data_IF_245696227605
#
_entry.id   IF_245696227605
#
_cell.length_a   1.000
_cell.length_b   1.000
_cell.length_c   1.000
_cell.angle_alpha   90.00
_cell.angle_beta   90.00
_cell.angle_gamma   90.00
#
_symmetry.space_group_name_H-M   'P 1'
#
loop_
_entity.id
_entity.type
_entity.pdbx_description
1 polymer ?
#
# COMPACT_ATOMS: atom_id res chain seq x y z
N UNK A 1 -49.00 -78.59 50.72
CA UNK A 1 -48.92 -77.05 50.15
C UNK A 1 -47.62 -76.17 50.38
N UNK A 2 -47.11 -76.44 48.95
CA UNK A 2 -45.87 -75.83 48.71
C UNK A 2 -45.46 -74.84 48.09
N UNK A 3 -45.36 -73.18 49.33
CA UNK A 3 -44.87 -72.15 48.26
C UNK A 3 -43.92 -71.62 47.63
N UNK A 4 -44.30 -71.80 46.27
CA UNK A 4 -42.87 -71.73 45.53
C UNK A 4 -42.69 -69.86 45.07
N UNK A 5 -41.29 -69.44 45.71
CA UNK A 5 -40.62 -68.36 45.85
C UNK A 5 -40.10 -68.21 44.39
N UNK A 6 -40.77 -66.95 43.51
CA UNK A 6 -39.77 -66.65 42.65
C UNK A 6 -39.24 -65.55 42.47
N UNK A 7 -37.92 -66.13 42.54
CA UNK A 7 -36.67 -64.51 42.48
C UNK A 7 -36.69 -63.92 41.31
N UNK A 8 -36.74 -62.53 41.81
CA UNK A 8 -36.80 -61.60 40.42
C UNK A 8 -34.99 -61.11 39.84
N UNK A 9 -34.55 -61.62 39.00
CA UNK A 9 -33.08 -61.26 38.26
C UNK A 9 -33.02 -59.37 38.77
N UNK A 10 -32.17 -58.73 39.24
CA UNK A 10 -31.34 -57.37 39.08
C UNK A 10 -30.96 -56.96 37.99
N UNK A 11 -31.47 -56.41 36.57
CA UNK A 11 -30.52 -55.99 35.76
C UNK A 11 -29.97 -54.69 36.24
N UNK A 12 -28.73 -55.19 35.77
CA UNK A 12 -27.85 -54.00 36.06
C UNK A 12 -27.38 -53.12 34.64
N UNK A 13 -28.02 -51.83 35.40
CA UNK A 13 -27.64 -50.69 33.99
C UNK A 13 -25.77 -50.53 34.40
N UNK A 14 -25.55 -50.62 33.02
CA UNK A 14 -24.29 -49.82 32.40
C UNK A 14 -24.92 -48.77 32.29
N UNK A 15 -23.52 -48.07 33.09
CA UNK A 15 -23.60 -46.34 32.47
C UNK A 15 -22.43 -46.65 31.44
N UNK A 16 -23.64 -45.95 30.19
CA UNK A 16 -22.75 -44.88 29.18
C UNK A 16 -22.06 -43.74 29.11
N UNK A 17 -20.64 -44.68 29.32
CA UNK A 17 -19.77 -42.98 29.21
C UNK A 17 -20.33 -42.64 27.30
N UNK A 18 -20.46 -41.04 28.09
CA UNK A 18 -20.55 -40.27 27.05
C UNK A 18 -18.91 -39.45 26.57
N UNK A 19 -18.47 -40.02 25.52
CA UNK A 19 -17.34 -39.10 25.24
C UNK A 19 -17.32 -38.03 24.16
N UNK A 20 -17.43 -36.78 25.27
CA UNK A 20 -18.25 -35.73 24.23
C UNK A 20 -16.55 -35.46 23.65
N UNK A 21 -16.78 -35.32 21.75
CA UNK A 21 -15.95 -34.95 21.03
C UNK A 21 -15.48 -33.55 20.76
N UNK A 22 -14.85 -32.81 21.76
CA UNK A 22 -13.83 -31.64 21.23
C UNK A 22 -13.60 -31.47 20.18
N UNK A 23 -14.37 -31.11 19.01
CA UNK A 23 -13.65 -30.78 17.87
C UNK A 23 -13.13 -29.32 17.87
N UNK A 24 -11.87 -29.24 18.05
CA UNK A 24 -10.93 -28.09 17.96
C UNK A 24 -11.34 -27.63 16.49
N UNK A 25 -11.84 -26.65 15.97
CA UNK A 25 -12.14 -25.82 14.94
C UNK A 25 -10.47 -25.40 14.90
N UNK A 26 -9.70 -25.60 14.18
CA UNK A 26 -8.10 -25.19 14.17
C UNK A 26 -8.81 -24.04 13.00
N UNK A 27 -8.99 -22.83 13.07
CA UNK A 27 -9.32 -21.56 12.55
C UNK A 27 -7.78 -21.47 11.92
N UNK A 28 -7.66 -22.08 10.64
CA UNK A 28 -6.23 -21.47 9.36
C UNK A 28 -6.50 -20.10 9.55
N UNK A 29 -5.60 -19.07 10.66
CA UNK A 29 -4.95 -18.00 10.69
C UNK A 29 -4.36 -17.91 9.17
N UNK A 30 -4.93 -17.40 8.22
CA UNK A 30 -4.47 -17.04 6.89
C UNK A 30 -3.63 -15.50 7.66
N UNK A 31 -1.60 -16.17 7.93
CA UNK A 31 -0.87 -14.78 8.33
C UNK A 31 -1.39 -14.10 6.99
N UNK A 32 -2.15 -12.95 6.52
CA UNK A 32 -1.87 -11.80 5.64
C UNK A 32 -0.62 -11.14 5.69
N UNK A 33 0.09 -11.77 4.61
CA UNK A 33 1.62 -11.14 4.37
C UNK A 33 1.46 -8.90 5.21
N UNK A 34 2.30 -9.02 6.02
CA UNK A 34 2.86 -8.24 6.54
C UNK A 34 3.01 -6.68 5.13
N UNK A 35 2.14 -5.68 5.71
CA UNK A 35 2.39 -4.81 4.89
C UNK A 35 4.05 -4.22 4.68
N UNK A 36 4.02 -4.02 3.49
CA UNK A 36 5.82 -3.22 3.32
C UNK A 36 5.33 -1.88 3.67
N UNK A 37 6.35 -1.64 4.53
CA UNK A 37 6.85 -0.47 4.81
C UNK A 37 7.46 0.46 3.71
N UNK A 38 6.91 1.70 3.31
CA UNK A 38 6.84 2.43 2.09
C UNK A 38 7.25 4.11 2.31
N UNK A 39 8.04 4.51 2.30
CA UNK A 39 7.97 6.63 2.10
C UNK A 39 7.83 6.66 0.80
N UNK A 40 7.06 7.66 0.47
CA UNK A 40 7.06 8.75 -0.55
C UNK A 40 7.23 9.97 -0.41
N UNK A 41 8.43 10.42 -1.14
CA UNK A 41 8.84 11.84 -1.33
C UNK A 41 7.83 12.49 -2.04
N UNK A 42 7.85 13.69 -1.97
CA UNK A 42 7.15 14.59 -2.58
C UNK A 42 7.53 14.65 -4.25
N UNK A 43 6.15 14.80 -5.09
CA UNK A 43 6.61 14.99 -6.58
C UNK A 43 7.39 16.40 -7.19
N UNK A 44 8.12 15.95 -7.97
CA UNK A 44 7.93 17.68 -8.36
C UNK A 44 7.34 18.16 -10.04
N UNK A 45 6.89 18.94 -10.19
CA UNK A 45 6.53 19.71 -11.37
C UNK A 45 6.87 20.30 -12.32
N UNK A 46 7.44 20.03 -13.40
CA UNK A 46 8.19 20.74 -14.57
C UNK A 46 6.82 21.14 -15.27
N UNK A 47 7.12 22.50 -15.88
CA UNK A 47 6.06 23.17 -16.89
C UNK A 47 7.01 23.51 -18.34
N UNK A 48 6.69 23.10 -19.28
CA UNK A 48 7.68 23.25 -20.52
C UNK A 48 6.81 23.44 -21.75
N UNK A 49 5.39 23.78 -21.00
CA UNK A 49 4.50 24.13 -22.66
C UNK A 49 4.64 25.33 -23.09
N UNK A 50 5.69 26.24 -22.14
CA UNK A 50 5.21 27.28 -23.51
C UNK A 50 3.70 28.31 -23.27
N UNK A 51 3.06 27.88 -22.39
CA UNK A 51 1.42 28.57 -22.48
C UNK A 51 1.59 29.77 -22.05
N UNK A 52 1.17 31.12 -21.83
CA UNK A 52 1.20 32.50 -21.75
C UNK A 52 0.88 32.63 -20.35
N UNK A 53 0.09 31.85 -20.12
CA UNK A 53 -0.75 32.02 -18.64
C UNK A 53 0.27 31.28 -17.59
N UNK A 54 0.13 32.31 -16.93
CA UNK A 54 0.62 32.19 -15.82
C UNK A 54 -0.94 30.79 -14.20
N UNK A 55 0.00 28.91 -14.59
CA UNK A 55 -1.10 28.32 -14.11
C UNK A 55 -0.47 27.55 -12.66
N UNK A 56 0.78 27.91 -12.44
CA UNK A 56 1.46 27.65 -11.29
C UNK A 56 1.05 27.50 -10.05
N UNK A 57 -0.44 28.63 -9.67
CA UNK A 57 -0.69 28.02 -8.28
C UNK A 57 -1.85 26.99 -8.74
N UNK A 58 -2.12 26.49 -10.03
CA UNK A 58 -3.44 25.90 -10.24
C UNK A 58 -2.48 24.41 -10.47
N UNK A 59 -1.25 24.65 -10.98
CA UNK A 59 -0.47 23.00 -10.99
C UNK A 59 -0.21 22.08 -10.05
N UNK A 60 0.23 23.35 -8.72
CA UNK A 60 0.85 22.76 -7.12
C UNK A 60 -0.23 22.57 -6.47
N UNK A 61 -1.80 22.60 -6.61
CA UNK A 61 -2.85 22.44 -6.30
C UNK A 61 -2.89 21.10 -6.82
N UNK A 62 -2.77 21.14 -7.70
CA UNK A 62 -3.23 19.47 -8.60
C UNK A 62 -2.19 18.40 -8.20
N UNK A 63 -0.91 18.93 -7.84
CA UNK A 63 0.24 18.17 -7.51
C UNK A 63 -0.15 17.91 -6.08
N UNK A 64 -0.33 18.92 -5.63
CA UNK A 64 -0.56 18.22 -3.86
C UNK A 64 -1.86 17.25 -3.77
N UNK A 65 -3.14 17.37 -4.44
CA UNK A 65 -4.18 16.53 -4.71
C UNK A 65 -3.69 15.18 -5.28
N UNK A 66 -2.97 15.33 -6.11
CA UNK A 66 -2.58 13.76 -6.25
C UNK A 66 -1.53 13.19 -5.39
N UNK A 67 -0.56 13.66 -5.04
CA UNK A 67 0.21 12.94 -4.44
C UNK A 67 -0.59 12.61 -2.69
N UNK A 68 -1.55 13.14 -1.96
CA UNK A 68 -2.64 12.41 -1.13
C UNK A 68 -3.52 12.19 -1.69
N UNK A 69 -3.84 11.66 -2.74
CA UNK A 69 -4.37 10.38 -3.53
C UNK A 69 -3.72 9.23 -3.62
N UNK A 70 -2.66 9.07 -3.98
CA UNK A 70 -1.60 8.04 -3.89
C UNK A 70 -1.43 7.85 -2.54
N UNK A 71 -1.08 8.35 -1.24
CA UNK A 71 -0.64 8.20 -0.14
C UNK A 71 -2.15 7.42 0.04
N UNK A 72 -3.66 8.13 0.11
CA UNK A 72 -4.42 7.64 0.57
C UNK A 72 -4.51 5.77 0.22
N UNK A 73 -5.01 6.07 -0.86
CA UNK A 73 -4.94 4.85 -2.27
C UNK A 73 -4.24 3.75 -2.17
N UNK A 74 -2.79 4.27 -1.68
CA UNK A 74 -1.47 2.75 -1.41
C UNK A 74 -1.67 2.51 0.01
N UNK A 75 -2.24 3.48 0.80
CA UNK A 75 -2.78 3.09 2.56
C UNK A 75 -3.37 1.99 2.53
N UNK A 76 -4.66 2.54 1.96
CA UNK A 76 -6.09 1.98 1.73
C UNK A 76 -5.98 0.44 0.72
N UNK A 77 -4.69 -0.23 0.27
CA UNK A 77 -4.61 -0.97 -0.27
C UNK A 77 -4.17 -2.45 0.61
N UNK A 78 -3.85 -2.18 1.77
CA UNK A 78 -3.45 -3.40 2.63
C UNK A 78 -2.20 -3.29 2.34
N UNK A 79 -1.63 -2.95 1.39
CA UNK A 79 -0.17 -3.61 0.79
C UNK A 79 0.94 -3.00 1.73
N UNK A 80 0.86 -1.70 1.71
CA UNK A 80 1.73 -0.44 2.06
C UNK A 80 0.98 -0.05 3.23
N UNK A 81 2.45 0.20 4.24
CA UNK A 81 2.14 1.11 5.55
C UNK A 81 3.29 1.84 5.14
N UNK A 82 2.87 3.43 5.40
CA UNK A 82 3.23 4.56 5.41
C UNK A 82 4.23 5.18 5.93
N UNK A 83 5.62 5.71 5.74
CA UNK A 83 6.64 5.89 6.71
C UNK A 83 7.03 7.44 5.96
N UNK A 84 6.38 8.24 7.34
CA UNK A 84 6.86 9.35 7.25
C UNK A 84 8.24 9.88 7.41
N UNK A 85 8.65 10.74 6.11
CA UNK A 85 9.90 11.23 6.09
C UNK A 85 10.25 12.71 6.49
N UNK A 86 11.41 13.14 7.35
CA UNK A 86 11.52 14.23 7.63
C UNK A 86 12.80 15.32 7.52
N UNK A 87 12.10 16.14 6.16
CA UNK A 87 13.48 16.79 5.51
C UNK A 87 13.75 18.07 6.29
N UNK A 88 13.69 18.45 7.50
CA UNK A 88 14.00 19.75 8.44
C UNK A 88 12.70 20.41 8.13
N UNK A 89 12.50 21.66 8.01
CA UNK A 89 11.46 22.27 7.70
C UNK A 89 10.56 22.70 6.10
N UNK A 90 11.44 21.64 5.02
CA UNK A 90 11.12 21.44 3.65
C UNK A 90 10.90 20.44 3.90
N UNK A 91 9.20 20.26 2.65
CA UNK A 91 8.95 18.88 2.14
C UNK A 91 9.99 18.03 1.61
N UNK A 92 9.86 16.44 2.12
CA UNK A 92 11.17 15.48 1.16
C UNK A 92 10.43 16.08 -0.49
N UNK A 93 11.69 16.15 -0.99
CA UNK A 93 11.49 15.93 -2.51
C UNK A 93 12.49 15.68 -3.25
N UNK A 94 12.99 15.02 -4.39
CA UNK A 94 14.02 15.34 -5.11
C UNK A 94 14.48 16.49 -5.83
N UNK A 95 13.56 17.41 -5.77
CA UNK A 95 14.14 18.98 -6.01
C UNK A 95 15.03 19.41 -5.10
N UNK A 96 14.57 19.37 -3.75
CA UNK A 96 15.05 20.33 -2.55
C UNK A 96 16.32 19.07 -1.68
N UNK A 97 16.37 18.10 -1.97
CA UNK A 97 17.07 16.66 -1.34
C UNK A 97 18.08 16.09 -1.91
N UNK A 98 19.18 15.73 -1.94
CA UNK A 98 19.50 15.31 -2.59
C UNK A 98 19.24 13.74 -2.57
N UNK A 99 19.31 13.22 -3.62
CA UNK A 99 18.84 11.36 -3.45
C UNK A 99 19.44 10.54 -2.74
N UNK A 100 21.00 10.85 -2.20
CA UNK A 100 21.32 10.36 -1.20
C UNK A 100 21.16 10.02 0.15
N UNK A 101 21.22 11.52 -0.01
CA UNK A 101 20.51 11.96 1.97
C UNK A 101 18.86 11.03 1.81
N UNK A 102 17.85 11.26 0.75
CA UNK A 102 16.60 10.39 1.11
C UNK A 102 16.27 9.16 1.10
N UNK A 103 17.37 8.18 0.11
CA UNK A 103 17.69 7.13 1.06
C UNK A 103 18.23 6.65 1.96
N UNK A 104 19.12 7.62 2.90
CA UNK A 104 18.99 7.34 4.11
C UNK A 104 18.34 7.83 4.88
N UNK A 105 17.87 8.88 5.13
CA UNK A 105 16.47 9.03 5.89
C UNK A 105 15.46 7.96 5.89
N UNK A 106 15.22 7.47 4.41
CA UNK A 106 14.25 6.60 4.45
C UNK A 106 14.58 5.24 4.68
N UNK A 107 15.75 4.85 4.71
CA UNK A 107 16.18 3.85 5.82
C UNK A 107 16.31 4.10 7.36
N UNK A 108 16.52 5.38 7.72
CA UNK A 108 16.35 5.70 8.91
C UNK A 108 15.46 5.46 9.79
N UNK A 109 14.06 5.79 8.99
CA UNK A 109 12.76 5.80 9.41
C UNK A 109 12.02 4.16 9.40
N UNK A 110 12.48 3.34 9.13
CA UNK A 110 12.67 1.85 8.64
C UNK A 110 11.44 2.02 7.48
N UNK A 111 11.63 2.80 6.48
CA UNK A 111 10.65 2.12 5.33
C UNK A 111 11.75 1.18 4.56
N UNK A 112 10.53 0.44 3.58
CA UNK A 112 11.33 -0.81 2.79
C UNK A 112 11.89 -0.31 1.41
N UNK A 113 10.92 0.72 1.25
CA UNK A 113 10.82 0.92 -0.48
C UNK A 113 10.72 2.48 -0.25
N UNK A 114 10.97 3.14 -1.22
CA UNK A 114 11.36 4.27 -1.22
C UNK A 114 10.50 4.85 -2.51
N UNK A 115 9.51 5.39 -2.96
CA UNK A 115 8.71 6.39 -3.77
C UNK A 115 9.04 7.31 -4.19
N UNK A 116 9.27 8.05 -5.37
CA UNK A 116 9.56 9.14 -6.14
C UNK A 116 8.92 9.46 -7.17
N UNK A 117 8.83 10.65 -7.83
CA UNK A 117 9.04 10.60 -9.16
C UNK A 117 8.70 12.19 -9.48
N UNK A 118 7.97 12.44 -10.60
CA UNK A 118 7.63 13.78 -11.11
C UNK A 118 6.74 13.87 -12.30
N UNK A 119 6.15 15.20 -12.80
CA UNK A 119 4.84 15.11 -13.55
C UNK A 119 5.70 16.55 -14.77
N UNK A 120 5.82 16.28 -15.63
CA UNK A 120 6.22 17.32 -16.30
C UNK A 120 4.99 17.65 -17.71
N UNK A 121 4.54 18.47 -17.84
CA UNK A 121 3.61 19.49 -18.65
C UNK A 121 4.52 20.10 -20.06
N UNK A 122 4.84 18.93 -21.04
CA UNK A 122 5.06 19.17 -22.37
C UNK A 122 4.30 20.10 -22.94
N UNK A 123 3.22 20.43 -22.86
CA UNK A 123 2.19 21.02 -24.10
C UNK A 123 0.98 21.21 -23.54
N UNK A 124 0.04 21.82 -23.92
CA UNK A 124 -1.32 21.98 -23.34
C UNK A 124 -2.19 21.09 -23.35
N UNK A 125 -1.41 20.01 -24.05
CA UNK A 125 -2.98 18.62 -23.69
C UNK A 125 -1.82 17.76 -23.41
N UNK A 126 -0.43 17.52 -23.74
CA UNK A 126 0.27 16.26 -22.90
C UNK A 126 0.89 16.37 -22.07
N UNK A 127 1.05 15.38 -20.72
CA UNK A 127 1.70 15.65 -19.49
C UNK A 127 2.69 14.04 -19.51
N UNK A 128 3.54 14.17 -18.78
CA UNK A 128 4.36 12.84 -18.48
C UNK A 128 4.62 12.96 -17.04
N UNK A 129 4.51 11.45 -16.38
CA UNK A 129 4.64 11.27 -15.09
C UNK A 129 5.59 10.14 -15.13
N UNK A 130 6.59 10.37 -14.46
CA UNK A 130 7.97 9.61 -14.24
C UNK A 130 7.72 8.92 -12.66
N UNK A 131 7.93 7.94 -12.59
CA UNK A 131 7.15 7.46 -11.04
C UNK A 131 8.14 6.20 -11.13
N UNK A 132 8.82 6.57 -9.76
CA UNK A 132 10.08 5.26 -9.50
C UNK A 132 9.92 4.54 -8.24
N UNK A 133 10.13 3.23 -7.82
CA UNK A 133 10.81 2.83 -6.62
C UNK A 133 11.42 2.15 -6.20
N UNK A 134 12.46 2.42 -5.10
CA UNK A 134 13.70 1.66 -5.06
C UNK A 134 13.18 0.55 -3.73
N UNK A 135 13.83 -0.80 -3.61
CA UNK A 135 14.00 -1.65 -2.45
C UNK A 135 15.69 -1.04 -1.49
N UNK A 136 14.99 -0.16 -0.71
CA UNK A 136 16.28 0.40 -0.25
C UNK A 136 17.15 -0.78 0.82
N UNK A 137 16.48 -2.60 0.58
CA UNK A 137 17.46 -3.10 1.20
C UNK A 137 18.12 -4.05 0.21
N UNK A 138 17.69 -4.24 -1.09
CA UNK A 138 18.17 -4.74 -2.34
C UNK A 138 19.10 -3.55 -3.08
N UNK A 139 19.00 -2.43 -2.94
CA UNK A 139 18.89 -0.91 -3.66
C UNK A 139 18.93 -1.47 -5.57
N UNK A 140 17.80 -2.13 -5.22
CA UNK A 140 17.41 -2.46 -6.97
C UNK A 140 15.92 -1.30 -7.19
N UNK A 141 16.04 -1.27 -8.51
CA UNK A 141 14.41 -0.55 -8.98
C UNK A 141 13.71 -1.26 -8.72
N UNK A 142 12.74 -1.49 -8.22
CA UNK A 142 11.21 -2.67 -8.38
C UNK A 142 10.60 -2.18 -8.73
N UNK A 143 10.02 -0.26 -9.44
CA UNK A 143 8.95 -0.03 -9.98
C UNK A 143 9.56 1.36 -10.59
N UNK A 144 9.19 1.09 -11.75
CA UNK A 144 10.07 2.11 -12.52
C UNK A 144 8.65 2.34 -14.16
N UNK A 145 7.88 3.67 -13.85
CA UNK A 145 6.97 3.88 -14.90
C UNK A 145 6.98 5.52 -15.54
N UNK A 146 6.76 5.37 -17.10
CA UNK A 146 6.96 6.41 -17.66
C UNK A 146 5.64 6.64 -18.18
N UNK A 147 4.26 7.27 -17.56
CA UNK A 147 3.01 7.58 -17.90
C UNK A 147 2.63 8.44 -18.83
N UNK A 148 2.25 8.53 -19.85
CA UNK A 148 1.67 10.01 -20.75
C UNK A 148 0.37 9.85 -20.59
N UNK A 149 0.04 11.14 -19.90
CA UNK A 149 -1.51 11.57 -19.65
C UNK A 149 -1.96 12.74 -20.83
N UNK A 150 -3.35 12.84 -21.15
CA UNK A 150 -3.93 13.60 -21.68
C UNK A 150 -4.32 14.69 -20.95
N UNK A 151 -4.73 15.82 -21.18
CA UNK A 151 -5.19 16.95 -20.72
C UNK A 151 -4.86 17.50 -19.61
N UNK A 152 -5.13 18.44 -19.03
CA UNK A 152 -5.11 19.04 -18.06
C UNK A 152 -6.24 19.81 -17.19
N UNK A 153 -6.89 18.67 -16.88
CA UNK A 153 -7.93 18.78 -15.85
C UNK A 153 -7.67 17.76 -14.95
N UNK A 154 -8.60 18.21 -13.50
CA UNK A 154 -8.76 17.14 -12.77
C UNK A 154 -9.34 15.63 -13.36
N UNK A 155 -9.87 15.20 -13.85
CA UNK A 155 -10.26 14.12 -14.31
C UNK A 155 -9.14 13.47 -14.77
N UNK A 156 -8.33 13.90 -15.64
CA UNK A 156 -6.90 13.28 -16.26
C UNK A 156 -6.09 13.24 -15.37
N UNK A 157 -5.98 14.16 -14.23
CA UNK A 157 -4.61 13.94 -13.27
C UNK A 157 -5.11 12.88 -12.49
N UNK A 158 -6.22 12.92 -11.79
CA UNK A 158 -7.24 11.84 -10.82
C UNK A 158 -6.73 10.32 -11.80
N UNK A 159 -7.03 10.34 -13.07
CA UNK A 159 -6.88 8.81 -14.00
C UNK A 159 -5.55 8.74 -13.93
N UNK A 160 -5.02 9.53 -13.88
CA UNK A 160 -3.40 9.04 -14.14
C UNK A 160 -2.83 8.69 -12.32
N UNK A 161 -3.26 9.68 -11.37
CA UNK A 161 -2.85 8.91 -10.07
C UNK A 161 -3.82 7.44 -9.92
N UNK A 162 -4.85 7.10 -10.40
CA UNK A 162 -5.03 5.79 -9.78
C UNK A 162 -4.93 4.84 -10.88
N UNK A 163 -4.18 5.17 -11.94
CA UNK A 163 -3.39 4.14 -12.28
C UNK A 163 -2.31 3.94 -11.97
N UNK A 164 -1.49 4.92 -11.45
CA UNK A 164 0.07 4.74 -10.64
C UNK A 164 -0.36 3.58 -9.13
N UNK A 165 -1.18 4.32 -8.61
CA UNK A 165 -1.77 3.67 -7.62
C UNK A 165 -2.35 1.92 -7.31
N UNK A 166 -2.78 1.59 -8.79
CA UNK A 166 -2.94 0.45 -8.60
C UNK A 166 -2.17 -0.40 -9.35
N UNK A 167 -0.98 0.28 -10.19
CA UNK A 167 0.16 -0.40 -10.93
C UNK A 167 1.42 -0.80 -9.34
N UNK A 168 1.75 0.43 -8.31
CA UNK A 168 2.14 0.20 -7.06
C UNK A 168 1.66 -0.92 -6.41
N UNK A 169 0.16 -1.17 -6.50
CA UNK A 169 -0.64 -1.97 -5.38
C UNK A 169 -0.88 -3.52 -6.13
N UNK A 170 -0.14 -3.64 -7.35
CA UNK A 170 0.11 -4.71 -8.42
C UNK A 170 1.69 -5.70 -8.10
N UNK A 171 2.52 -4.89 -7.76
CA UNK A 171 3.73 -4.91 -7.43
C UNK A 171 4.04 -6.24 -6.54
N UNK A 172 4.33 -7.59 -6.32
CA UNK A 172 5.09 -8.52 -5.81
C UNK A 172 5.99 -8.21 -5.43
N UNK A 173 5.96 -7.71 -3.72
CA UNK A 173 7.35 -7.40 -3.02
C UNK A 173 7.70 -8.70 -2.57
N UNK A 174 8.88 -9.02 -3.08
CA UNK A 174 9.55 -10.30 -2.31
C UNK A 174 10.15 -10.23 -1.21
N UNK A 175 9.97 -10.96 -0.01
CA UNK A 175 10.43 -10.59 0.69
C UNK A 175 11.52 -11.43 1.59
#
# INVERSE_FOLDING_TARGET
>A
MKKMKIGLPILGVLPIAAVAFLATAGGLAHAGSAATPLAIVDFNYNDTSGEPADQRALHQARLAAFMEAIRSDLAGSGKFTLIALSCGSDPCSMSDTPSAELLDKARQAGARLLLFGGIHKMSTLIQWAKIQAVDLKTEKMVFDRLLTFRGDTEDAWRHAEAFVAGQMTALGVEK
#
